data_IF_921941369551
#
_entry.id   IF_921941369551
#
_cell.length_a   1.000
_cell.length_b   1.000
_cell.length_c   1.000
_cell.angle_alpha   90.00
_cell.angle_beta   90.00
_cell.angle_gamma   90.00
#
_symmetry.space_group_name_H-M   'P 1'
#
loop_
_entity.id
_entity.type
_entity.pdbx_description
1 polymer ?
#
# COMPACT_ATOMS: atom_id res chain seq x y z
N UNK A 1 -12.10 -17.03 -7.99
CA UNK A 1 -12.32 -17.98 -7.18
C UNK A 1 -10.67 -18.54 -7.42
N UNK A 2 -9.53 -18.31 -6.97
CA UNK A 2 -8.42 -18.95 -6.62
C UNK A 2 -8.80 -20.80 -6.65
N UNK A 3 -8.17 -21.90 -7.39
CA UNK A 3 -8.11 -23.00 -7.32
C UNK A 3 -8.06 -23.24 -6.18
N UNK A 4 -7.50 -24.33 -5.18
CA UNK A 4 -6.56 -24.68 -3.91
C UNK A 4 -5.75 -25.14 -4.20
N UNK A 5 -5.43 -25.69 -5.13
CA UNK A 5 -4.41 -26.11 -5.91
C UNK A 5 -3.39 -24.87 -6.36
N UNK A 6 -3.62 -23.55 -6.88
CA UNK A 6 -2.94 -22.55 -6.78
C UNK A 6 -2.14 -21.72 -5.78
N UNK A 7 -3.51 -21.80 -4.74
CA UNK A 7 -3.34 -21.50 -3.81
C UNK A 7 -1.66 -22.28 -2.69
N UNK A 8 -1.69 -22.83 -2.75
CA UNK A 8 -0.22 -24.02 -2.37
C UNK A 8 1.03 -23.56 -3.16
N UNK A 9 0.69 -24.05 -4.55
CA UNK A 9 2.14 -23.34 -5.45
C UNK A 9 2.27 -22.00 -5.31
N UNK A 10 1.55 -21.07 -5.34
CA UNK A 10 1.86 -19.83 -4.71
C UNK A 10 2.47 -19.32 -3.65
N UNK A 11 2.13 -20.12 -2.47
CA UNK A 11 2.77 -20.25 -1.06
C UNK A 11 4.17 -20.97 -0.91
N UNK A 12 4.67 -22.06 -2.10
CA UNK A 12 5.78 -22.37 -2.05
C UNK A 12 6.93 -21.43 -2.45
N UNK A 13 6.21 -20.82 -3.99
CA UNK A 13 7.18 -20.49 -4.71
C UNK A 13 8.00 -18.98 -3.74
N UNK A 14 6.82 -18.57 -3.10
CA UNK A 14 7.10 -17.01 -1.91
C UNK A 14 7.78 -17.71 -0.67
N UNK A 15 7.72 -18.97 -0.18
CA UNK A 15 9.05 -20.03 0.43
C UNK A 15 10.33 -19.73 -0.18
N UNK A 16 9.96 -20.47 -1.33
CA UNK A 16 11.60 -19.90 -2.04
C UNK A 16 12.03 -18.80 -2.12
N UNK A 17 11.27 -17.66 -2.48
CA UNK A 17 11.86 -16.37 -2.41
C UNK A 17 12.35 -16.07 -1.20
N UNK A 18 11.58 -16.20 -0.30
CA UNK A 18 11.77 -15.91 0.87
C UNK A 18 13.25 -16.48 1.34
N UNK A 19 13.39 -17.75 1.76
CA UNK A 19 14.92 -18.68 2.06
C UNK A 19 16.18 -17.81 0.94
N UNK A 20 15.97 -17.67 -0.42
CA UNK A 20 16.61 -17.01 -1.34
C UNK A 20 17.34 -15.44 -0.94
N UNK A 21 16.35 -14.50 -0.62
CA UNK A 21 16.76 -13.09 -0.17
C UNK A 21 17.13 -13.67 1.80
N UNK A 22 16.85 -14.65 2.44
CA UNK A 22 17.84 -14.76 3.71
C UNK A 22 19.12 -15.07 3.73
N UNK A 23 19.07 -16.02 2.22
CA UNK A 23 20.40 -16.35 1.77
C UNK A 23 21.65 -15.38 1.50
N UNK A 24 21.02 -14.56 0.46
CA UNK A 24 21.52 -13.30 0.27
C UNK A 24 21.70 -12.50 1.30
N UNK A 25 21.10 -12.39 2.49
CA UNK A 25 21.37 -11.67 3.19
C UNK A 25 22.73 -11.81 4.25
N UNK A 26 22.80 -13.01 4.31
CA UNK A 26 23.75 -13.96 4.94
C UNK A 26 24.97 -13.36 4.71
N UNK A 27 24.83 -13.46 2.97
CA UNK A 27 25.71 -13.09 1.92
C UNK A 27 26.44 -11.73 2.04
N UNK A 28 25.99 -10.87 2.48
CA UNK A 28 25.70 -9.45 2.53
C UNK A 28 25.76 -9.10 1.00
N UNK A 29 24.74 -9.36 0.56
CA UNK A 29 24.14 -8.80 -0.65
C UNK A 29 22.77 -7.71 -0.57
N UNK A 30 22.97 -6.79 0.19
CA UNK A 30 21.98 -5.91 0.65
C UNK A 30 21.28 -5.29 -0.67
N UNK A 31 21.72 -5.03 -1.90
CA UNK A 31 20.95 -4.70 -3.05
C UNK A 31 20.15 -5.61 -3.35
N UNK A 32 20.64 -6.97 -3.56
CA UNK A 32 19.64 -7.99 -4.17
C UNK A 32 18.63 -8.17 -3.35
N UNK A 33 18.41 -8.35 -1.61
CA UNK A 33 17.41 -8.17 -0.92
C UNK A 33 16.49 -7.06 -0.86
N UNK A 34 16.91 -5.64 -0.96
CA UNK A 34 16.37 -4.40 -1.45
C UNK A 34 15.03 -5.04 -2.55
N UNK A 35 15.77 -5.62 -3.63
CA UNK A 35 15.21 -5.53 -4.82
C UNK A 35 13.73 -7.09 -4.12
N UNK A 36 14.24 -8.31 -3.94
CA UNK A 36 13.33 -9.22 -3.71
C UNK A 36 12.25 -8.60 -2.82
N UNK A 37 12.26 -7.74 -1.53
CA UNK A 37 11.33 -7.78 -0.79
C UNK A 37 10.34 -6.52 -1.61
N UNK A 38 10.61 -6.31 -2.72
CA UNK A 38 9.90 -5.30 -3.29
C UNK A 38 8.94 -6.34 -4.53
N UNK A 39 9.20 -7.89 -4.80
CA UNK A 39 8.39 -8.97 -5.74
C UNK A 39 7.48 -9.38 -5.01
N UNK A 40 6.39 -9.13 -5.28
CA UNK A 40 4.84 -9.33 -5.48
C UNK A 40 4.34 -10.78 -5.70
N UNK A 41 5.00 -11.20 -6.62
CA UNK A 41 5.22 -12.70 -6.86
C UNK A 41 6.35 -13.24 -7.87
N UNK A 42 5.69 -15.02 -7.49
CA UNK A 42 7.47 -15.66 -8.47
C UNK A 42 6.80 -16.73 -9.22
N UNK A 43 6.48 -16.66 -10.42
CA UNK A 43 6.55 -17.94 -10.88
C UNK A 43 7.34 -18.90 -11.46
N UNK A 44 7.54 -20.36 -11.74
CA UNK A 44 8.50 -21.16 -12.11
C UNK A 44 8.09 -21.16 -13.84
N UNK A 45 8.29 -21.21 -14.47
CA UNK A 45 8.01 -21.19 -15.76
C UNK A 45 8.95 -22.26 -16.69
N UNK A 46 8.57 -23.45 -17.50
CA UNK A 46 9.49 -23.94 -18.93
C UNK A 46 9.75 -22.89 -19.92
N UNK A 47 10.77 -23.14 -20.20
CA UNK A 47 11.67 -22.13 -21.56
C UNK A 47 11.85 -23.10 -22.43
N UNK A 48 11.99 -22.28 -23.88
CA UNK A 48 11.97 -23.54 -24.86
C UNK A 48 13.38 -24.25 -25.20
N UNK A 49 14.09 -23.74 -23.98
CA UNK A 49 15.56 -24.91 -24.05
C UNK A 49 15.21 -25.96 -23.43
N UNK A 50 15.69 -27.18 -24.15
CA UNK A 50 15.40 -28.29 -24.06
C UNK A 50 16.80 -28.62 -22.85
N UNK A 51 16.76 -29.23 -21.67
CA UNK A 51 18.34 -29.54 -21.06
C UNK A 51 18.22 -31.14 -21.26
N UNK A 52 17.22 -31.98 -21.39
CA UNK A 52 17.27 -33.67 -21.49
C UNK A 52 16.30 -33.98 -21.66
N UNK A 53 16.85 -35.43 -22.73
CA UNK A 53 15.76 -35.99 -22.83
C UNK A 53 16.17 -37.72 -22.54
N UNK A 54 14.46 -38.04 -21.28
CA UNK A 54 14.70 -39.28 -20.72
C UNK A 54 13.45 -40.17 -20.63
N UNK A 55 14.01 -41.15 -20.27
CA UNK A 55 12.99 -42.17 -20.62
C UNK A 55 12.39 -42.83 -19.32
N UNK A 56 11.32 -42.35 -18.89
CA UNK A 56 10.92 -43.19 -17.66
C UNK A 56 9.79 -44.17 -17.69
N UNK A 57 9.61 -45.04 -17.15
CA UNK A 57 8.74 -46.31 -16.95
C UNK A 57 7.22 -45.14 -16.13
N UNK A 58 5.71 -45.29 -17.14
CA UNK A 58 4.74 -44.70 -16.58
C UNK A 58 4.46 -46.10 -15.50
N UNK A 59 4.33 -45.36 -14.77
CA UNK A 59 3.89 -46.30 -13.21
C UNK A 59 2.71 -45.89 -13.27
N UNK A 60 1.88 -44.34 -13.78
CA UNK A 60 0.28 -44.45 -13.50
C UNK A 60 -0.52 -44.59 -14.20
N UNK A 61 0.13 -45.40 -15.69
CA UNK A 61 -0.55 -45.62 -17.17
C UNK A 61 -1.49 -47.36 -16.22
N UNK A 62 -2.74 -47.38 -17.10
CA UNK A 62 -3.91 -48.70 -16.68
C UNK A 62 -3.02 -49.80 -17.45
N UNK A 63 -2.05 -49.52 -18.59
CA UNK A 63 -1.87 -51.22 -18.93
C UNK A 63 -0.15 -51.02 -19.11
N UNK A 64 0.21 -52.13 -18.77
CA UNK A 64 1.57 -52.30 -17.71
C UNK A 64 2.56 -51.90 -18.89
N UNK A 65 3.94 -51.14 -18.12
CA UNK A 65 5.24 -50.72 -18.50
C UNK A 65 5.70 -49.76 -19.70
N UNK A 66 5.06 -49.17 -20.52
CA UNK A 66 5.13 -48.58 -21.37
C UNK A 66 5.84 -47.32 -20.90
N UNK A 67 7.41 -47.50 -21.83
CA UNK A 67 8.35 -46.31 -21.43
C UNK A 67 8.02 -45.05 -21.92
N UNK A 68 7.68 -44.06 -21.46
CA UNK A 68 7.26 -42.13 -22.00
C UNK A 68 8.55 -41.61 -22.07
N UNK A 69 8.73 -40.75 -22.99
CA UNK A 69 9.62 -39.83 -23.19
C UNK A 69 9.75 -38.46 -22.79
N UNK A 70 9.84 -38.31 -21.19
CA UNK A 70 9.67 -37.46 -20.88
C UNK A 70 10.95 -36.35 -21.44
N UNK A 71 10.46 -35.03 -21.79
CA UNK A 71 11.17 -33.84 -22.20
C UNK A 71 11.23 -33.03 -20.71
N UNK A 72 12.78 -32.67 -20.46
CA UNK A 72 13.21 -31.88 -19.10
C UNK A 72 13.78 -30.52 -19.97
N UNK A 73 12.61 -29.34 -19.76
CA UNK A 73 13.24 -27.68 -19.92
C UNK A 73 14.11 -27.03 -19.15
N UNK A 74 14.90 -26.37 -18.88
CA UNK A 74 15.34 -25.12 -18.20
C UNK A 74 13.97 -24.28 -18.03
N UNK A 75 14.25 -24.24 -16.71
CA UNK A 75 13.57 -22.86 -16.21
C UNK A 75 13.59 -21.31 -15.91
N UNK A 76 12.89 -20.66 -15.73
CA UNK A 76 12.86 -19.60 -15.90
C UNK A 76 12.34 -19.03 -14.19
N UNK A 77 12.58 -18.33 -13.54
CA UNK A 77 11.70 -17.41 -12.51
C UNK A 77 11.51 -16.52 -13.21
N UNK A 78 10.31 -15.59 -12.91
CA UNK A 78 9.34 -14.96 -13.28
C UNK A 78 9.19 -13.94 -12.06
N UNK A 79 9.59 -12.66 -11.50
CA UNK A 79 9.19 -11.98 -11.23
C UNK A 79 8.66 -10.69 -11.21
N UNK A 80 7.14 -10.60 -10.88
CA UNK A 80 6.20 -9.47 -10.83
C UNK A 80 6.52 -8.76 -10.29
N UNK A 81 6.77 -7.31 -10.23
CA UNK A 81 7.34 -6.12 -9.64
C UNK A 81 6.69 -4.95 -10.06
N UNK A 82 6.54 -3.83 -9.42
CA UNK A 82 6.05 -2.82 -10.04
C UNK A 82 6.99 -1.92 -10.84
N UNK A 83 6.20 -1.18 -12.39
CA UNK A 83 6.85 -0.81 -13.20
C UNK A 83 8.07 0.07 -12.84
N UNK A 84 7.97 0.67 -12.37
CA UNK A 84 9.62 2.06 -11.67
C UNK A 84 10.31 0.70 -11.23
N UNK A 85 10.66 -0.17 -10.93
CA UNK A 85 11.37 -0.92 -10.15
C UNK A 85 11.90 -1.78 -11.40
N UNK A 86 11.43 -2.36 -12.31
CA UNK A 86 12.32 -3.30 -13.06
C UNK A 86 13.56 -2.70 -13.56
N UNK A 87 13.41 -1.33 -14.42
CA UNK A 87 15.25 -0.85 -14.60
C UNK A 87 15.93 -0.97 -13.43
N UNK A 88 15.39 -1.74 -12.13
CA UNK A 88 16.40 -1.59 -10.85
C UNK A 88 17.13 -3.29 -10.94
N UNK A 89 16.62 -3.82 -11.63
CA UNK A 89 17.12 -5.12 -12.04
C UNK A 89 17.88 -5.37 -13.18
N UNK A 90 18.98 -4.81 -12.64
CA UNK A 90 19.76 -5.02 -13.79
C UNK A 90 20.46 -7.04 -14.32
N UNK A 91 20.81 -6.98 -15.14
CA UNK A 91 21.37 -7.94 -15.50
C UNK A 91 22.45 -8.72 -14.62
N UNK A 92 23.11 -7.77 -14.08
CA UNK A 92 24.48 -8.49 -13.31
C UNK A 92 23.39 -8.56 -11.78
N UNK A 93 22.27 -8.31 -11.29
CA UNK A 93 21.55 -8.42 -10.20
C UNK A 93 20.70 -9.73 -10.25
N UNK A 94 20.01 -9.66 -11.30
CA UNK A 94 19.51 -10.83 -11.88
C UNK A 94 20.39 -12.20 -11.99
N UNK A 95 21.54 -11.92 -12.24
CA UNK A 95 22.65 -13.22 -12.21
C UNK A 95 22.62 -13.51 -11.11
N UNK A 96 22.71 -12.77 -10.02
CA UNK A 96 23.47 -13.14 -8.23
C UNK A 96 22.22 -13.33 -8.10
N UNK A 97 20.79 -13.26 -8.14
CA UNK A 97 20.10 -13.95 -7.66
C UNK A 97 19.44 -15.21 -8.35
N UNK A 98 19.52 -14.83 -9.53
CA UNK A 98 19.44 -16.61 -9.99
C UNK A 98 20.38 -17.51 -9.39
N UNK A 99 21.53 -17.52 -9.50
CA UNK A 99 22.66 -18.42 -8.94
C UNK A 99 22.29 -18.78 -7.22
N UNK A 100 21.56 -18.18 -6.42
CA UNK A 100 21.09 -18.03 -5.41
C UNK A 100 20.23 -19.00 -5.17
N UNK A 101 18.88 -18.32 -5.68
CA UNK A 101 17.34 -19.19 -6.51
C UNK A 101 17.65 -20.63 -7.10
N UNK A 102 18.61 -20.82 -7.97
CA UNK A 102 18.62 -22.01 -8.16
C UNK A 102 18.83 -23.33 -7.15
N UNK A 103 19.84 -22.79 -6.33
CA UNK A 103 20.68 -23.86 -5.28
C UNK A 103 19.08 -23.43 -4.28
N UNK A 104 18.92 -22.75 -3.86
CA UNK A 104 17.43 -22.66 -3.16
C UNK A 104 16.12 -23.79 -3.69
N UNK A 105 15.77 -23.26 -5.22
CA UNK A 105 14.99 -24.09 -5.86
C UNK A 105 15.11 -25.30 -5.86
N UNK A 106 16.17 -25.90 -6.34
CA UNK A 106 16.72 -27.06 -6.29
C UNK A 106 16.32 -28.00 -5.12
N UNK A 107 17.04 -27.53 -3.73
CA UNK A 107 16.47 -27.75 -2.44
C UNK A 107 15.25 -27.96 -1.85
N UNK A 108 14.35 -27.07 -2.42
CA UNK A 108 12.63 -27.16 -2.61
C UNK A 108 11.98 -28.02 -3.90
N UNK A 109 12.46 -29.13 -4.40
CA UNK A 109 12.04 -29.84 -5.20
C UNK A 109 11.61 -29.19 -6.38
N UNK A 110 12.10 -28.36 -7.00
CA UNK A 110 11.78 -27.01 -8.02
C UNK A 110 13.14 -26.95 -9.22
N UNK A 111 13.68 -27.94 -9.65
CA UNK A 111 15.10 -27.94 -10.36
C UNK A 111 15.06 -27.14 -11.39
N UNK A 112 16.54 -26.76 -12.38
CA UNK A 112 16.37 -26.48 -13.34
C UNK A 112 16.38 -25.04 -13.44
N UNK A 113 16.01 -24.49 -12.24
CA UNK A 113 16.13 -22.89 -12.81
C UNK A 113 17.25 -22.24 -13.08
N UNK A 114 16.89 -21.51 -14.09
CA UNK A 114 18.44 -21.09 -14.59
C UNK A 114 18.96 -19.55 -14.40
N UNK A 115 17.93 -18.63 -14.61
CA UNK A 115 17.66 -17.35 -14.80
C UNK A 115 16.41 -16.94 -14.33
N UNK A 116 16.64 -15.08 -13.95
CA UNK A 116 15.31 -14.55 -13.37
C UNK A 116 14.98 -13.36 -14.12
N UNK A 117 14.00 -13.89 -14.67
CA UNK A 117 13.38 -12.26 -15.58
C UNK A 117 12.24 -11.49 -14.67
N UNK A 118 12.15 -10.77 -14.76
CA UNK A 118 11.44 -9.26 -14.13
C UNK A 118 10.78 -8.76 -15.08
N UNK A 119 8.98 -8.86 -14.85
CA UNK A 119 8.33 -8.18 -15.60
C UNK A 119 7.42 -6.98 -14.18
N UNK A 120 6.47 -5.91 -15.24
CA UNK A 120 5.88 -5.26 -14.78
C UNK A 120 4.68 -6.35 -14.19
N UNK A 121 4.11 -6.23 -12.79
CA UNK A 121 3.32 -6.80 -12.16
C UNK A 121 1.83 -6.34 -13.00
N UNK A 122 1.05 -6.95 -13.37
CA UNK A 122 -0.06 -6.55 -14.09
C UNK A 122 -1.18 -5.89 -12.90
N UNK A 123 -1.63 -4.95 -13.31
CA UNK A 123 -2.94 -4.12 -12.56
C UNK A 123 -3.92 -4.81 -12.27
N UNK A 124 -4.82 -5.08 -10.99
CA UNK A 124 -5.80 -5.74 -11.16
C UNK A 124 -7.07 -5.01 -11.43
N UNK A 125 -7.69 -5.62 -12.53
CA UNK A 125 -8.50 -5.23 -13.49
C UNK A 125 -10.38 -5.49 -12.66
N UNK A 126 -10.93 -4.29 -12.69
CA UNK A 126 -12.35 -5.21 -12.38
C UNK A 126 -13.28 -5.70 -13.44
N UNK A 127 -14.24 -6.47 -13.43
CA UNK A 127 -14.86 -6.62 -14.99
C UNK A 127 -15.58 -5.50 -15.25
N UNK A 128 -15.75 -4.26 -14.81
CA UNK A 128 -16.00 -2.98 -15.64
C UNK A 128 -15.04 -2.34 -16.24
N UNK A 129 -13.44 -2.38 -15.79
CA UNK A 129 -12.34 -1.94 -16.31
C UNK A 129 -12.34 -0.99 -17.44
N UNK A 130 -13.30 -0.82 -18.70
CA UNK A 130 -13.76 -0.58 -19.25
C UNK A 130 -14.19 0.90 -18.89
N UNK A 131 -15.51 0.84 -18.46
CA UNK A 131 -16.26 2.11 -17.59
C UNK A 131 -15.56 2.96 -16.71
N UNK A 132 -14.57 2.05 -15.73
CA UNK A 132 -13.72 2.76 -14.74
C UNK A 132 -12.44 3.82 -15.35
N UNK A 133 -11.88 3.14 -16.55
CA UNK A 133 -10.95 3.89 -17.10
C UNK A 133 -11.60 5.15 -18.05
N UNK A 134 -12.65 4.60 -18.72
CA UNK A 134 -13.26 5.79 -19.61
C UNK A 134 -13.62 7.40 -18.59
N UNK A 135 -14.56 6.55 -17.18
CA UNK A 135 -14.69 7.51 -16.76
C UNK A 135 -13.29 8.40 -15.41
N UNK A 136 -11.88 7.61 -15.66
CA UNK A 136 -11.05 8.34 -15.30
C UNK A 136 -10.44 9.26 -16.34
N UNK A 137 -11.04 9.22 -17.57
CA UNK A 137 -10.13 9.82 -18.88
C UNK A 137 -11.55 11.20 -19.23
N UNK A 138 -12.43 11.05 -18.55
CA UNK A 138 -13.73 11.88 -19.10
C UNK A 138 -13.87 12.50 -17.84
N UNK A 139 -13.75 12.10 -16.54
CA UNK A 139 -14.47 12.99 -15.21
C UNK A 139 -13.35 13.93 -15.03
N UNK A 140 -13.18 14.49 -13.58
CA UNK A 140 -12.41 15.40 -13.08
C UNK A 140 -11.32 14.10 -12.38
N UNK A 141 -9.81 14.34 -12.61
CA UNK A 141 -9.37 13.95 -12.27
C UNK A 141 -9.23 13.74 -11.07
N UNK A 142 -9.20 12.47 -10.16
CA UNK A 142 -8.49 12.27 -8.92
C UNK A 142 -7.46 13.10 -8.48
N UNK A 143 -8.13 14.11 -7.37
CA UNK A 143 -6.69 14.87 -6.60
C UNK A 143 -6.15 13.91 -6.30
N UNK A 144 -4.89 13.39 -6.49
CA UNK A 144 -4.08 12.90 -6.09
C UNK A 144 -3.17 13.08 -4.09
N UNK A 145 -3.61 12.71 -3.38
CA UNK A 145 -2.89 12.97 -1.66
C UNK A 145 -2.78 11.17 -1.70
N UNK A 146 -1.39 11.22 -1.72
CA UNK A 146 -1.19 9.29 -1.78
C UNK A 146 -1.99 8.61 -0.98
N UNK A 147 -2.58 7.60 -1.72
CA UNK A 147 -3.07 6.52 -1.14
C UNK A 147 -4.38 6.21 -0.37
N UNK A 148 -5.76 5.86 -0.83
CA UNK A 148 -6.65 4.89 -0.05
C UNK A 148 -7.19 4.37 -1.28
N UNK A 149 -6.44 3.48 -2.34
CA UNK A 149 -7.33 2.62 -2.98
C UNK A 149 -7.04 1.45 -2.36
N UNK A 150 -8.20 1.02 -1.54
CA UNK A 150 -8.35 -0.49 -1.55
C UNK A 150 -9.94 -0.38 -1.64
N UNK A 151 -10.22 -1.51 -2.93
CA UNK A 151 -11.40 -1.95 -3.43
C UNK A 151 -12.61 -2.04 -2.40
N UNK A 152 -13.47 -1.70 -2.70
CA UNK A 152 -15.12 -1.83 -1.90
C UNK A 152 -14.97 -1.33 -0.83
N UNK A 153 -15.56 0.35 -1.23
CA UNK A 153 -15.72 1.40 0.12
C UNK A 153 -16.62 0.82 1.23
N UNK A 154 -16.14 0.49 2.38
CA UNK A 154 -16.69 0.54 3.85
C UNK A 154 -16.59 2.09 4.36
N UNK A 155 -16.28 2.64 3.70
CA UNK A 155 -15.60 4.33 3.93
C UNK A 155 -16.81 5.21 3.45
N UNK A 156 -16.95 6.69 4.23
CA UNK A 156 -17.74 7.55 3.43
C UNK A 156 -16.93 8.43 2.39
N UNK A 157 -17.01 9.04 1.71
CA UNK A 157 -16.81 9.77 0.38
C UNK A 157 -17.44 10.78 0.14
N UNK A 158 -16.56 12.26 0.33
CA UNK A 158 -17.68 13.23 -0.62
C UNK A 158 -16.37 14.38 -0.91
N UNK A 159 -16.83 15.21 -2.45
CA UNK A 159 -16.19 16.07 -3.05
C UNK A 159 -14.50 15.42 -3.64
N UNK A 160 -14.80 13.86 -3.65
CA UNK A 160 -13.77 13.03 -4.57
C UNK A 160 -12.23 13.05 -3.25
N UNK A 161 -13.13 12.91 -2.34
CA UNK A 161 -12.13 12.67 -0.36
C UNK A 161 -12.69 11.60 -0.06
N UNK A 162 -11.53 10.63 0.40
CA UNK A 162 -12.56 9.57 1.55
C UNK A 162 -12.33 10.26 2.85
N UNK A 163 -12.70 9.61 3.77
CA UNK A 163 -12.78 9.43 5.50
C UNK A 163 -13.16 8.24 6.37
N UNK A 164 -12.58 8.03 7.37
CA UNK A 164 -12.16 6.81 8.02
C UNK A 164 -13.16 6.58 8.83
N UNK A 165 -14.20 7.59 9.03
CA UNK A 165 -15.55 6.96 9.79
C UNK A 165 -16.95 8.35 9.21
N UNK A 166 -17.91 8.52 10.18
CA UNK A 166 -19.19 9.16 9.75
C UNK A 166 -18.77 10.13 10.56
N UNK A 167 -18.08 10.20 11.72
CA UNK A 167 -17.62 11.52 12.47
C UNK A 167 -16.88 12.33 11.85
N UNK A 168 -15.51 12.18 11.52
CA UNK A 168 -14.66 12.55 10.28
C UNK A 168 -15.50 13.04 9.06
N UNK A 169 -16.47 12.52 8.62
CA UNK A 169 -17.16 13.17 7.24
C UNK A 169 -18.52 14.38 7.98
N UNK A 170 -18.98 14.29 9.04
CA UNK A 170 -19.30 15.61 9.89
C UNK A 170 -18.46 16.92 10.09
N UNK A 171 -17.43 16.43 10.53
CA UNK A 171 -16.44 17.51 10.97
C UNK A 171 -16.27 18.59 9.59
N UNK A 172 -15.74 17.10 8.35
CA UNK A 172 -15.56 17.99 6.84
C UNK A 172 -17.11 18.45 6.52
N UNK A 173 -18.14 17.97 6.37
CA UNK A 173 -18.82 19.32 6.29
C UNK A 173 -19.63 20.45 7.05
N UNK A 174 -18.91 20.14 8.31
CA UNK A 174 -18.80 21.78 9.25
C UNK A 174 -17.98 22.57 8.84
N UNK A 175 -16.83 21.93 8.42
CA UNK A 175 -15.86 22.76 7.66
C UNK A 175 -16.23 23.58 6.39
N UNK A 176 -16.60 22.83 5.37
CA UNK A 176 -17.44 23.61 4.24
C UNK A 176 -18.64 24.23 4.57
N UNK A 177 -19.29 23.91 5.32
CA UNK A 177 -20.08 25.10 5.90
C UNK A 177 -19.59 26.38 5.79
N UNK A 178 -18.59 26.68 7.50
CA UNK A 178 -17.79 27.22 7.64
C UNK A 178 -17.10 28.38 6.12
N UNK A 179 -15.96 27.08 5.60
CA UNK A 179 -15.59 27.71 4.20
C UNK A 179 -16.35 28.87 3.18
N UNK A 180 -17.75 28.35 3.68
CA UNK A 180 -18.67 29.10 2.50
C UNK A 180 -19.28 29.99 3.11
N UNK A 181 -19.90 29.81 4.39
CA UNK A 181 -20.43 30.97 4.70
C UNK A 181 -19.90 32.20 5.68
N UNK A 182 -18.75 31.67 6.17
CA UNK A 182 -18.06 32.54 6.98
C UNK A 182 -16.58 33.25 6.80
N UNK A 183 -16.28 32.52 5.89
CA UNK A 183 -14.53 33.02 5.19
C UNK A 183 -15.11 34.50 4.13
N UNK A 184 -14.11 35.08 3.44
CA UNK A 184 -14.31 35.81 2.67
C UNK A 184 -13.00 35.08 1.66
N UNK A 185 -13.90 34.88 0.39
CA UNK A 185 -12.61 34.09 -0.93
C UNK A 185 -11.42 34.37 -1.20
N UNK A 186 -11.21 35.40 -0.77
CA UNK A 186 -9.81 36.12 -0.85
C UNK A 186 -8.72 36.24 0.56
N UNK A 187 -9.87 35.21 1.43
CA UNK A 187 -8.77 34.98 2.86
C UNK A 187 -9.48 33.41 3.66
N UNK A 188 -9.64 32.73 3.01
CA UNK A 188 -10.16 31.46 2.92
C UNK A 188 -9.80 30.49 3.65
N UNK A 189 -10.07 28.73 3.96
CA UNK A 189 -9.48 27.91 4.27
C UNK A 189 -9.18 27.35 3.53
N UNK A 190 -8.38 26.34 3.28
CA UNK A 190 -7.98 25.26 2.73
C UNK A 190 -8.25 23.39 4.06
N UNK A 191 -9.03 22.57 3.36
CA UNK A 191 -8.96 21.89 4.26
C UNK A 191 -8.81 20.33 3.56
N UNK A 192 -8.01 19.58 4.44
CA UNK A 192 -7.45 18.82 3.98
C UNK A 192 -7.58 17.03 4.82
N UNK A 193 -8.81 16.57 4.53
CA UNK A 193 -8.87 15.06 5.17
C UNK A 193 -7.71 14.60 4.60
N UNK A 194 -7.55 13.86 6.02
CA UNK A 194 -6.63 12.30 6.08
C UNK A 194 -5.30 12.55 5.23
N UNK A 195 -4.31 14.05 5.23
CA UNK A 195 -2.89 13.66 4.60
C UNK A 195 -1.84 13.08 5.05
N UNK A 196 -1.36 12.08 4.25
CA UNK A 196 -0.33 11.67 4.68
C UNK A 196 0.97 11.99 4.80
N UNK A 197 1.57 12.51 5.74
CA UNK A 197 2.46 12.99 6.51
C UNK A 197 3.57 12.75 7.38
N UNK A 198 5.09 12.54 6.63
CA UNK A 198 6.08 12.06 7.39
C UNK A 198 6.46 12.92 8.64
N UNK A 199 6.36 12.54 9.56
CA UNK A 199 6.74 12.92 11.02
C UNK A 199 7.89 11.65 11.59
N UNK A 200 9.49 12.70 12.02
CA UNK A 200 10.46 11.83 12.38
C UNK A 200 11.23 11.43 11.08
N UNK A 201 12.47 11.22 11.44
CA UNK A 201 12.93 9.71 10.39
C UNK A 201 11.85 8.58 10.40
N UNK A 202 11.10 8.40 9.74
CA UNK A 202 10.57 7.36 9.32
C UNK A 202 9.32 6.73 9.11
N UNK A 203 8.29 7.20 9.96
CA UNK A 203 6.63 6.99 9.94
C UNK A 203 6.01 8.31 8.95
N UNK A 204 5.12 7.81 8.38
CA UNK A 204 4.19 8.27 7.91
C UNK A 204 3.00 8.35 8.63
N UNK A 205 2.58 9.62 9.36
CA UNK A 205 0.98 9.24 9.63
C UNK A 205 0.42 10.45 9.04
N UNK A 206 -1.17 9.92 9.44
CA UNK A 206 -2.32 10.49 9.12
C UNK A 206 -3.29 11.15 9.65
N UNK A 207 -3.31 12.48 10.36
CA UNK A 207 -4.36 13.31 11.29
C UNK A 207 -5.64 13.10 10.20
N UNK A 208 -6.81 13.51 11.05
CA UNK A 208 -8.08 13.06 10.54
C UNK A 208 -8.35 14.44 9.62
N UNK A 209 -8.14 15.25 10.09
CA UNK A 209 -8.40 16.69 9.11
C UNK A 209 -7.32 17.86 9.84
N UNK A 210 -6.80 18.31 8.47
CA UNK A 210 -5.81 19.41 9.09
C UNK A 210 -6.48 20.56 7.58
N UNK A 211 -6.16 21.97 8.95
CA UNK A 211 -6.67 23.24 7.96
C UNK A 211 -5.74 23.98 8.29
N UNK A 212 -5.61 24.59 6.45
CA UNK A 212 -4.21 25.52 6.72
C UNK A 212 -5.77 27.83 6.04
N UNK A 213 -4.78 27.84 6.55
CA UNK A 213 -5.39 29.27 6.27
C UNK A 213 -4.68 30.46 6.57
N UNK A 214 -4.25 31.33 6.05
CA UNK A 214 -3.52 33.04 6.43
C UNK A 214 -2.09 32.29 6.82
N UNK A 215 -1.49 31.93 6.06
CA UNK A 215 -0.04 31.20 5.98
C UNK A 215 0.00 30.33 7.55
N UNK A 216 -0.93 29.38 8.55
CA UNK A 216 -0.90 28.31 9.08
C UNK A 216 -1.71 27.32 9.00
N UNK A 217 -1.56 26.46 10.01
CA UNK A 217 -2.16 25.15 10.24
C UNK A 217 -2.52 24.70 11.43
N UNK A 218 -3.76 24.10 11.27
CA UNK A 218 -4.29 23.06 12.82
C UNK A 218 -4.93 22.13 12.31
N UNK A 219 -4.79 21.19 12.62
CA UNK A 219 -4.89 19.58 13.10
C UNK A 219 -6.37 19.59 13.99
N UNK A 220 -7.01 18.66 13.33
CA UNK A 220 -8.57 18.53 14.05
C UNK A 220 -8.47 16.85 14.23
N UNK A 221 -8.50 15.91 15.20
CA UNK A 221 -8.53 14.58 15.24
C UNK A 221 -10.43 14.33 15.82
N UNK A 222 -10.48 13.26 15.81
CA UNK A 222 -11.65 12.70 16.31
C UNK A 222 -11.54 11.29 17.15
N UNK A 223 -12.38 12.20 18.76
CA UNK A 223 -11.69 11.20 19.76
C UNK A 223 -12.85 10.18 20.16
N UNK A 224 -12.68 9.16 20.16
CA UNK A 224 -13.73 8.16 20.46
C UNK A 224 -13.82 7.61 21.92
N UNK A 225 -14.79 7.02 22.04
CA UNK A 225 -14.55 6.37 23.76
C UNK A 225 -13.29 5.89 24.29
N UNK A 226 -12.54 6.25 25.07
CA UNK A 226 -11.74 5.37 25.03
C UNK A 226 -11.51 3.90 25.85
N UNK A 227 -11.17 3.07 25.35
CA UNK A 227 -10.79 1.87 26.15
C UNK A 227 -9.15 2.10 26.56
N UNK A 228 -9.38 2.12 27.70
CA UNK A 228 -8.15 2.42 29.36
C UNK A 228 -6.85 1.92 28.36
N UNK A 229 -6.04 2.24 27.48
CA UNK A 229 -4.52 1.42 27.37
C UNK A 229 -3.66 2.34 27.72
N UNK A 230 -3.04 2.37 28.82
CA UNK A 230 -1.72 3.72 29.25
C UNK A 230 -0.75 4.09 28.34
N UNK A 231 -0.28 2.72 27.37
CA UNK A 231 0.67 2.84 25.89
C UNK A 231 -0.02 3.64 25.32
N UNK A 232 -1.29 3.33 24.99
CA UNK A 232 -1.99 4.46 23.26
C UNK A 232 -2.15 5.87 24.08
N UNK A 233 -2.24 6.42 25.39
CA UNK A 233 -2.26 7.62 26.03
C UNK A 233 -0.75 8.28 25.93
N UNK A 234 0.30 7.44 26.05
CA UNK A 234 1.82 7.77 25.68
C UNK A 234 2.15 7.79 24.10
N UNK A 235 1.55 7.44 23.35
CA UNK A 235 1.63 7.13 21.75
C UNK A 235 1.00 8.34 21.54
N UNK A 236 -0.27 8.89 21.77
CA UNK A 236 -1.12 9.98 21.15
C UNK A 236 -0.65 11.61 21.90
N UNK A 237 0.31 11.18 22.99
CA UNK A 237 0.94 12.74 23.67
C UNK A 237 2.19 13.04 23.19
N UNK A 238 2.98 11.86 22.65
CA UNK A 238 4.34 11.90 21.87
C UNK A 238 3.57 12.45 20.32
N UNK A 239 2.54 12.04 19.65
CA UNK A 239 2.34 12.50 18.14
C UNK A 239 1.75 14.02 18.36
N UNK A 240 1.20 14.73 19.32
CA UNK A 240 0.47 15.77 19.50
C UNK A 240 1.89 16.73 19.76
N UNK A 241 3.15 16.43 20.39
CA UNK A 241 4.45 16.74 20.80
C UNK A 241 4.86 17.02 19.67
N UNK A 242 4.68 16.24 18.70
CA UNK A 242 5.64 16.27 17.58
C UNK A 242 5.06 17.15 16.76
N UNK A 243 3.68 17.12 16.52
CA UNK A 243 2.91 18.55 15.61
C UNK A 243 3.09 20.05 16.44
N UNK A 244 2.95 19.93 17.73
CA UNK A 244 3.76 21.27 18.41
C UNK A 244 5.13 21.59 17.63
N UNK A 245 5.85 20.67 18.14
CA UNK A 245 7.35 21.40 17.31
C UNK A 245 7.51 21.12 16.01
N UNK A 246 6.41 20.70 14.83
CA UNK A 246 6.13 21.63 13.53
C UNK A 246 5.69 22.84 14.12
N UNK A 247 5.27 23.61 14.99
CA UNK A 247 4.36 24.72 15.08
C UNK A 247 2.66 24.81 14.63
N UNK A 248 2.35 23.08 14.57
CA UNK A 248 0.90 22.96 14.19
C UNK A 248 -0.05 22.37 15.74
N UNK A 249 -1.08 23.32 15.99
CA UNK A 249 -1.46 22.96 17.05
C UNK A 249 -2.82 21.77 16.30
N UNK A 250 -2.39 20.93 17.47
CA UNK A 250 -3.64 19.73 17.23
C UNK A 250 -4.73 19.94 18.27
N UNK A 251 -5.51 20.05 17.81
CA UNK A 251 -7.71 19.64 18.51
C UNK A 251 -8.08 18.65 18.44
N UNK A 252 -8.10 17.93 19.68
CA UNK A 252 -9.34 17.06 19.56
C UNK A 252 -10.79 17.37 20.10
N UNK A 253 -11.65 16.56 19.28
CA UNK A 253 -12.82 17.03 19.53
C UNK A 253 -13.78 15.37 19.55
N UNK A 254 -14.25 15.34 20.96
CA UNK A 254 -14.67 14.43 21.69
C UNK A 254 -15.97 13.89 20.71
N UNK A 255 -15.75 12.79 20.46
CA UNK A 255 -17.16 12.36 19.47
C UNK A 255 -18.77 12.46 19.92
N UNK A 256 -18.68 12.49 21.13
CA UNK A 256 -19.85 12.64 22.08
C UNK A 256 -20.22 14.40 21.52
N UNK A 257 -19.69 14.92 21.61
CA UNK A 257 -19.65 16.53 21.13
C UNK A 257 -19.94 17.12 19.10
N UNK A 258 -19.81 15.90 19.10
CA UNK A 258 -20.27 15.66 17.31
C UNK A 258 -21.80 15.48 17.25
N UNK A 259 -22.69 14.94 18.38
CA UNK A 259 -24.30 15.09 17.83
C UNK A 259 -24.95 16.10 17.64
N UNK A 260 -24.32 17.46 18.11
CA UNK A 260 -24.99 18.51 17.63
C UNK A 260 -24.00 19.82 16.52
N UNK A 261 -24.84 19.95 15.35
CA UNK A 261 -23.95 20.07 14.52
C UNK A 261 -23.60 21.81 14.40
N UNK A 262 -24.79 22.57 15.21
CA UNK A 262 -24.33 24.04 15.84
C UNK A 262 -23.29 23.99 17.04
N UNK A 263 -22.98 23.66 17.91
CA UNK A 263 -21.91 23.40 18.99
C UNK A 263 -20.74 22.86 18.05
N UNK A 264 -20.72 21.89 17.24
CA UNK A 264 -19.61 21.74 16.46
C UNK A 264 -19.22 23.17 15.86
N UNK A 265 -20.13 23.46 14.88
CA UNK A 265 -19.65 24.40 14.15
C UNK A 265 -18.97 25.73 14.95
N UNK A 266 -19.68 26.05 15.50
CA UNK A 266 -19.38 27.17 16.56
C UNK A 266 -17.75 26.91 17.54
N UNK A 267 -17.69 25.44 17.49
CA UNK A 267 -16.26 25.00 18.06
C UNK A 267 -15.20 24.94 17.43
N UNK A 268 -15.55 24.42 15.56
CA UNK A 268 -14.32 24.61 15.13
C UNK A 268 -14.14 26.30 14.47
N UNK A 269 -14.97 27.42 14.47
CA UNK A 269 -14.81 28.60 14.38
C UNK A 269 -13.85 29.00 14.82
N UNK A 270 -14.55 28.88 16.24
CA UNK A 270 -13.20 29.29 17.66
C UNK A 270 -11.66 29.03 17.45
N UNK A 271 -11.89 27.95 17.26
CA UNK A 271 -10.36 27.17 17.19
C UNK A 271 -9.68 27.46 15.94
N UNK A 272 -10.60 28.00 14.77
CA UNK A 272 -10.03 28.41 13.57
C UNK A 272 -9.23 29.80 13.77
N UNK A 273 -10.37 30.51 14.01
CA UNK A 273 -10.09 31.68 14.85
C UNK A 273 -8.65 31.86 15.72
N UNK A 274 -8.58 30.92 16.59
CA UNK A 274 -7.35 30.86 17.57
C UNK A 274 -6.26 30.74 17.15
N UNK A 275 -6.18 29.51 16.07
CA UNK A 275 -4.69 29.12 15.64
C UNK A 275 -4.54 29.60 13.96
N UNK A 276 -6.04 29.74 12.99
CA UNK A 276 -5.26 30.47 12.04
C UNK A 276 -5.47 32.00 11.90
N UNK A 277 -5.94 32.48 13.13
CA UNK A 277 -6.15 34.26 13.31
C UNK A 277 -4.76 34.35 13.02
N UNK A 278 -4.51 35.56 12.31
CA UNK A 278 -3.15 37.05 12.77
C UNK A 278 -3.22 37.06 13.83
N UNK A 279 -1.76 36.71 14.96
CA UNK A 279 -1.71 37.44 16.07
C UNK A 279 -1.36 39.02 15.26
N UNK A 280 -2.07 39.83 16.24
CA UNK A 280 -1.76 41.24 16.25
C UNK A 280 -0.76 41.73 17.21
#
# INVERSE_FOLDING_TARGET
MKDEWQYEQDAEYDRILGQTTGLLAQRGDHQAVALLVDVRAIALVNTDEVIRTQRILDTEGWSGEETITQTIYRRAALFDVDEHLVVRFTDEICQRIAQTLSYVADRNGEPDVAYVKVQPALPEVDGNWRTSYADRLTGERPSNQARREVGVSKYPVDDGLTFGSAEELQVYHALKRLQCGRFPEHATIAIIPLPGVRLRSGHTWSPDVMVIGQGRAVIFETDGPHHRNVRRYADDRNRDLQWQRCGVPVVRLPVEDLGNAADLEARLLEEIRRNLGRKV
#
